data_IF_832473049803
#
_entry.id   IF_832473049803
#
_cell.length_a   1.000
_cell.length_b   1.000
_cell.length_c   1.000
_cell.angle_alpha   90.00
_cell.angle_beta   90.00
_cell.angle_gamma   90.00
#
_symmetry.space_group_name_H-M   'P 1'
#
loop_
_entity.id
_entity.type
_entity.pdbx_description
1 polymer ?
#
# COMPACT_ATOMS: atom_id res chain seq x y z
N UNK A 1 -22.24 15.17 -0.23
CA UNK A 1 -21.24 13.65 -0.94
C UNK A 1 -20.43 14.33 -1.36
N UNK A 2 -18.88 13.99 -1.28
CA UNK A 2 -18.47 15.60 0.15
C UNK A 2 -18.30 14.34 1.19
N UNK A 3 -18.44 13.37 1.68
CA UNK A 3 -18.88 12.46 2.77
C UNK A 3 -17.48 11.80 3.33
N UNK A 4 -16.10 12.14 2.50
CA UNK A 4 -15.19 11.88 3.40
C UNK A 4 -14.33 13.20 2.93
N UNK A 5 -13.55 13.38 4.19
CA UNK A 5 -13.01 14.39 4.52
C UNK A 5 -11.62 14.79 3.48
N UNK A 6 -11.47 13.71 2.73
CA UNK A 6 -10.39 13.55 1.96
C UNK A 6 -10.83 13.29 0.18
N UNK A 7 -12.11 13.71 0.18
CA UNK A 7 -13.20 13.32 -1.58
C UNK A 7 -13.37 11.98 -1.73
N UNK A 8 -13.89 11.71 -2.60
CA UNK A 8 -14.33 10.16 -3.08
C UNK A 8 -14.15 10.08 -4.87
N UNK A 9 -13.42 9.29 -4.96
CA UNK A 9 -12.92 9.07 -6.79
C UNK A 9 -14.03 8.16 -7.93
N UNK A 10 -15.42 8.09 -7.04
CA UNK A 10 -16.48 7.18 -7.19
C UNK A 10 -17.08 7.63 -8.34
N UNK A 11 -17.19 6.38 -9.53
CA UNK A 11 -17.83 6.34 -10.89
C UNK A 11 -19.20 7.21 -10.42
N UNK A 12 -19.87 7.49 -11.64
CA UNK A 12 -21.34 7.73 -11.47
C UNK A 12 -22.52 6.47 -11.63
N UNK A 13 -21.64 5.22 -11.89
CA UNK A 13 -22.15 4.10 -11.74
C UNK A 13 -22.22 3.72 -10.62
N UNK A 14 -21.46 4.06 -9.63
CA UNK A 14 -21.06 3.19 -8.56
C UNK A 14 -21.77 4.20 -7.68
N UNK A 15 -21.80 5.90 -7.96
CA UNK A 15 -22.76 6.42 -6.93
C UNK A 15 -24.33 6.49 -7.19
N UNK A 16 -25.06 5.96 -8.83
CA UNK A 16 -26.21 5.35 -8.67
C UNK A 16 -26.58 4.69 -7.98
N UNK A 17 -25.78 3.22 -7.94
CA UNK A 17 -25.80 2.02 -6.50
C UNK A 17 -25.68 2.42 -5.30
N UNK A 18 -25.10 3.39 -4.81
CA UNK A 18 -24.87 3.47 -3.59
C UNK A 18 -26.57 4.60 -2.80
N UNK A 19 -27.05 5.53 -3.90
CA UNK A 19 -28.41 6.29 -3.62
C UNK A 19 -29.04 5.44 -4.15
N UNK A 20 -29.32 4.34 -4.88
CA UNK A 20 -30.18 3.64 -4.77
C UNK A 20 -30.53 2.26 -3.58
N UNK A 21 -29.41 1.95 -3.09
CA UNK A 21 -29.23 1.22 -1.80
C UNK A 21 -29.20 1.74 -0.66
N UNK A 22 -29.12 3.35 -0.64
CA UNK A 22 -28.84 4.15 0.26
C UNK A 22 -27.86 3.16 1.88
N UNK A 23 -26.84 3.08 1.04
CA UNK A 23 -25.72 2.27 1.81
C UNK A 23 -24.89 3.01 1.10
N UNK A 24 -23.31 2.38 1.45
CA UNK A 24 -22.27 2.32 0.65
C UNK A 24 -21.62 1.41 0.32
N UNK A 25 -22.07 0.90 -0.87
CA UNK A 25 -21.48 -0.97 -1.63
C UNK A 25 -20.59 -0.39 -1.99
N UNK A 26 -19.27 -0.89 -2.00
CA UNK A 26 -17.96 -0.83 -2.17
C UNK A 26 -17.01 0.19 -1.91
N UNK A 27 -16.97 0.53 -0.09
CA UNK A 27 -16.26 1.23 0.42
C UNK A 27 -15.10 1.33 0.33
N UNK A 28 -13.98 0.45 0.01
CA UNK A 28 -12.59 0.95 -0.31
C UNK A 28 -12.28 1.06 -1.94
N UNK A 29 -12.84 0.32 -2.69
CA UNK A 29 -12.22 0.86 -4.03
C UNK A 29 -13.20 2.36 -5.03
N UNK A 30 -12.30 3.17 -5.58
CA UNK A 30 -12.59 4.33 -5.85
C UNK A 30 -11.92 5.41 -4.66
N UNK A 31 -11.53 4.72 -3.33
CA UNK A 31 -11.50 5.65 -2.22
C UNK A 31 -9.93 6.19 -2.24
N UNK A 32 -9.90 6.99 -1.54
CA UNK A 32 -8.42 7.74 -1.42
C UNK A 32 -7.92 7.26 0.12
N UNK A 33 -6.25 6.92 0.09
CA UNK A 33 -5.77 6.76 1.23
C UNK A 33 -6.18 7.91 2.51
N UNK A 34 -5.80 8.15 3.36
CA UNK A 34 -5.97 8.96 5.06
C UNK A 34 -4.39 8.94 4.80
N UNK A 35 -4.10 10.33 5.40
CA UNK A 35 -2.38 11.04 5.53
C UNK A 35 -2.29 10.46 6.92
N UNK A 36 -3.57 10.90 8.04
CA UNK A 36 -3.45 10.27 9.55
C UNK A 36 -3.86 9.06 9.89
N UNK A 37 -3.37 8.22 9.12
CA UNK A 37 -3.77 7.05 8.99
C UNK A 37 -2.60 5.69 8.47
N UNK A 38 -2.38 4.61 9.12
CA UNK A 38 -1.41 3.09 8.37
C UNK A 38 -2.32 3.24 7.01
N UNK A 39 -1.30 3.12 5.92
CA UNK A 39 -1.80 2.54 4.72
C UNK A 39 -2.60 1.20 4.73
N UNK A 40 -3.58 0.74 3.43
CA UNK A 40 -4.00 -0.76 3.35
C UNK A 40 -2.88 -1.66 3.10
N UNK A 41 -3.44 -2.64 3.77
CA UNK A 41 -2.13 -3.60 2.57
C UNK A 41 -1.68 -3.21 1.75
N UNK A 42 -0.19 -3.26 1.06
CA UNK A 42 0.16 -2.72 -0.74
C UNK A 42 -0.08 -4.35 -1.13
N UNK A 43 -0.93 -4.29 -1.85
CA UNK A 43 -1.27 -5.66 -2.64
C UNK A 43 -0.39 -5.50 -4.25
N UNK A 44 -0.18 -6.74 -4.50
CA UNK A 44 0.10 -6.92 -6.25
C UNK A 44 -0.71 -5.78 -7.00
N UNK A 45 -1.61 -5.42 -7.02
CA UNK A 45 -2.36 -3.93 -7.79
C UNK A 45 -2.79 -2.76 -6.79
N UNK A 46 -1.80 -2.94 -5.85
CA UNK A 46 -1.76 -1.59 -5.08
C UNK A 46 -1.57 0.10 -6.02
N UNK A 47 -1.20 -0.45 -7.41
CA UNK A 47 -1.26 1.28 -8.21
C UNK A 47 -2.74 0.95 -8.62
N UNK A 48 -3.88 0.49 -8.54
CA UNK A 48 -5.27 0.39 -8.97
C UNK A 48 -5.97 0.93 -7.85
N UNK A 49 -7.25 1.91 -8.17
CA UNK A 49 -8.12 2.61 -7.51
C UNK A 49 -9.43 1.68 -7.29
N UNK A 50 -9.35 0.80 -8.41
CA UNK A 50 -10.28 -0.34 -8.49
C UNK A 50 -10.29 -1.43 -7.69
N UNK A 51 -9.12 -1.51 -7.27
CA UNK A 51 -8.31 -2.78 -6.63
C UNK A 51 -8.44 -2.54 -4.75
N UNK A 52 -8.89 -1.73 -4.46
CA UNK A 52 -8.55 -1.43 -3.02
C UNK A 52 -8.82 -0.05 -2.53
N UNK A 53 -8.79 0.94 -1.38
CA UNK A 53 -8.09 2.02 -1.56
C UNK A 53 -6.76 2.71 -1.70
N UNK A 54 -6.88 2.63 -2.92
CA UNK A 54 -5.35 3.27 -3.22
C UNK A 54 -5.60 4.27 -3.68
N UNK A 55 -6.50 5.38 -3.61
CA UNK A 55 -6.08 6.43 -4.30
C UNK A 55 -5.42 7.81 -3.70
N UNK A 56 -4.29 8.48 -4.13
CA UNK A 56 -3.62 9.18 -3.30
C UNK A 56 -4.36 10.62 -2.25
N UNK A 57 -3.81 10.73 -1.33
CA UNK A 57 -4.18 11.31 -0.64
C UNK A 57 -4.63 12.64 -0.20
N UNK A 58 -3.89 13.10 -1.12
CA UNK A 58 -4.08 14.74 -1.83
C UNK A 58 -5.41 14.92 -2.94
N UNK A 59 -6.09 15.77 -2.13
CA UNK A 59 -7.56 15.51 -3.15
C UNK A 59 -7.28 16.63 -3.91
N UNK A 60 -6.10 17.51 -4.52
CA UNK A 60 -5.65 18.00 -5.69
C UNK A 60 -5.24 16.62 -6.77
N UNK A 61 -4.90 15.36 -6.32
CA UNK A 61 -4.33 14.73 -6.95
C UNK A 61 -5.35 13.61 -7.63
N UNK A 62 -5.84 13.37 -8.77
CA UNK A 62 -6.99 12.42 -9.13
C UNK A 62 -6.62 11.26 -9.70
N UNK A 63 -5.29 10.46 -9.10
CA UNK A 63 -4.84 9.04 -9.49
C UNK A 63 -4.98 8.37 -7.81
N UNK A 64 -4.30 7.05 -8.62
CA UNK A 64 -3.89 6.14 -7.27
C UNK A 64 -2.18 6.26 -6.87
N UNK A 65 -1.63 5.80 -6.00
CA UNK A 65 -0.36 5.83 -5.49
C UNK A 65 0.67 5.30 -6.81
N UNK A 66 1.65 5.72 -6.87
CA UNK A 66 2.42 5.64 -7.77
C UNK A 66 3.45 4.39 -6.89
N UNK A 67 4.01 3.16 -7.87
CA UNK A 67 5.25 2.39 -7.72
C UNK A 67 5.82 2.73 -6.31
N UNK A 68 6.62 4.03 -6.56
CA UNK A 68 7.46 4.39 -5.88
C UNK A 68 7.05 4.45 -4.44
N UNK A 69 5.51 5.60 -4.46
CA UNK A 69 4.69 5.35 -2.88
C UNK A 69 4.69 4.47 -2.06
N UNK A 70 4.27 3.16 -3.51
CA UNK A 70 3.50 1.90 -2.53
C UNK A 70 5.07 1.23 -2.37
N UNK A 71 6.27 1.70 -2.38
CA UNK A 71 7.65 0.85 -2.66
C UNK A 71 7.71 1.75 -0.96
N UNK A 72 7.76 2.73 -0.81
CA UNK A 72 7.92 3.41 0.69
C UNK A 72 7.11 3.15 1.65
N UNK A 73 5.69 3.11 1.17
CA UNK A 73 5.20 1.98 2.32
C UNK A 73 5.53 0.77 2.28
N UNK A 74 6.04 -0.03 1.40
CA UNK A 74 6.60 -1.60 1.80
C UNK A 74 8.11 -1.02 2.58
N UNK A 75 8.43 0.06 2.67
CA UNK A 75 9.72 0.38 3.53
C UNK A 75 11.12 0.27 2.76
N UNK A 76 10.65 0.43 1.27
CA UNK A 76 12.18 0.18 0.48
C UNK A 76 12.88 1.85 0.54
N UNK A 77 14.42 1.24 0.37
CA UNK A 77 14.86 2.66 0.03
C UNK A 77 14.51 3.63 -0.97
N UNK A 78 14.97 4.98 -1.09
CA UNK A 78 14.20 5.47 -1.78
C UNK A 78 15.22 5.42 -3.22
N UNK A 79 16.55 4.67 -3.57
CA UNK A 79 17.12 4.31 -4.84
C UNK A 79 16.70 3.09 -4.93
N UNK A 80 16.39 2.25 -4.06
CA UNK A 80 15.56 0.90 -4.54
C UNK A 80 15.28 0.76 -5.92
N UNK A 81 16.11 -0.26 -6.87
CA UNK A 81 15.81 -0.61 -8.06
C UNK A 81 14.72 -1.22 -8.05
N UNK A 82 14.10 -1.86 -9.38
CA UNK A 82 12.99 -3.31 -9.19
C UNK A 82 13.35 -3.22 -10.92
N UNK A 83 13.51 -4.85 -11.31
CA UNK A 83 13.51 -5.09 -12.27
C UNK A 83 12.35 -5.93 -12.59
N UNK A 84 11.94 -5.96 -14.14
CA UNK A 84 11.92 -4.92 -15.00
C UNK A 84 12.17 -3.54 -14.98
N UNK A 85 12.65 -2.32 -15.22
CA UNK A 85 12.44 -1.39 -14.38
C UNK A 85 11.31 -0.61 -15.38
N UNK A 86 11.01 -1.33 -16.66
CA UNK A 86 9.79 -0.29 -17.43
C UNK A 86 8.52 -1.32 -17.70
N UNK A 87 8.27 -2.36 -16.48
CA UNK A 87 6.83 -2.75 -16.43
C UNK A 87 6.12 -2.64 -15.28
N UNK A 88 4.95 -1.86 -15.52
CA UNK A 88 4.26 -1.80 -14.63
C UNK A 88 4.06 -2.87 -13.20
N UNK A 89 3.14 -3.92 -13.85
CA UNK A 89 2.93 -5.06 -13.25
C UNK A 89 3.47 -6.38 -12.67
N UNK A 90 4.70 -6.18 -13.29
CA UNK A 90 6.19 -7.07 -12.65
C UNK A 90 6.81 -6.21 -11.40
N UNK A 91 6.70 -4.58 -11.54
CA UNK A 91 7.20 -4.00 -9.93
C UNK A 91 6.31 -3.93 -9.35
N UNK A 92 4.62 -4.05 -9.20
CA UNK A 92 3.62 -4.16 -8.34
C UNK A 92 3.54 -5.01 -7.62
N UNK A 93 3.75 -6.44 -8.80
CA UNK A 93 4.12 -7.45 -7.68
C UNK A 93 5.19 -7.82 -6.73
N UNK A 94 6.37 -7.51 -7.59
CA UNK A 94 7.21 -7.38 -6.48
C UNK A 94 7.16 -6.83 -5.23
N UNK A 95 6.32 -5.66 -5.18
CA UNK A 95 6.31 -4.51 -3.84
C UNK A 95 5.25 -5.23 -3.65
N UNK A 96 4.31 -5.79 -3.82
CA UNK A 96 3.17 -6.03 -2.95
C UNK A 96 3.54 -7.38 -3.13
N UNK A 97 4.20 -8.48 -3.10
CA UNK A 97 4.99 -9.29 -2.34
C UNK A 97 5.84 -9.85 -1.33
N UNK A 98 6.94 -8.64 -1.32
CA UNK A 98 7.64 -8.04 -0.83
C UNK A 98 7.18 -8.43 0.94
N UNK A 99 8.39 -9.00 1.73
CA UNK A 99 8.38 -8.58 3.22
C UNK A 99 8.90 -6.93 3.05
N UNK A 100 8.52 -6.04 4.47
CA UNK A 100 9.30 -4.82 4.16
C UNK A 100 10.28 -4.65 4.67
N UNK A 101 11.21 -4.12 4.11
CA UNK A 101 12.89 -4.51 4.31
C UNK A 101 13.24 -3.98 5.69
N UNK A 102 12.40 -3.09 6.63
CA UNK A 102 12.59 -2.65 7.95
C UNK A 102 12.21 -3.56 8.83
N UNK A 103 11.20 -4.38 8.28
CA UNK A 103 10.90 -5.45 9.46
C UNK A 103 11.62 -6.68 9.48
N UNK A 104 12.12 -7.55 8.07
CA UNK A 104 13.34 -7.98 7.49
C UNK A 104 14.56 -7.90 8.52
N UNK A 105 14.92 -6.56 8.53
CA UNK A 105 16.21 -6.04 9.55
C UNK A 105 15.54 -6.02 10.87
N UNK A 106 14.31 -5.84 11.34
CA UNK A 106 14.25 -6.04 12.80
C UNK A 106 14.17 -7.59 13.11
N UNK A 107 13.75 -8.66 12.12
CA UNK A 107 13.47 -9.87 12.59
C UNK A 107 15.45 -10.82 12.86
N UNK A 108 16.28 -9.99 11.41
CA UNK A 108 17.54 -10.32 11.40
C UNK A 108 18.00 -10.10 12.51
N UNK A 109 17.91 -8.98 13.52
CA UNK A 109 18.82 -8.24 13.99
C UNK A 109 18.65 -9.52 15.51
N UNK A 110 17.05 -9.62 15.77
CA UNK A 110 16.79 -10.58 16.24
C UNK A 110 17.62 -11.53 16.57
N UNK A 111 17.64 -12.21 15.04
CA UNK A 111 17.84 -13.90 15.32
C UNK A 111 19.29 -13.71 15.48
N UNK A 112 20.30 -12.56 15.21
CA UNK A 112 21.91 -12.20 15.09
C UNK A 112 21.81 -12.59 16.52
N UNK A 113 21.75 -12.14 17.57
CA UNK A 113 21.40 -11.37 18.90
C UNK A 113 21.62 -13.01 19.91
N UNK A 114 19.78 -13.73 19.47
CA UNK A 114 20.23 -15.37 19.72
C UNK A 114 21.24 -16.14 19.53
N UNK A 115 21.14 -16.25 18.26
CA UNK A 115 22.66 -16.74 17.71
C UNK A 115 24.12 -16.86 18.19
N UNK A 116 24.11 -15.51 18.75
CA UNK A 116 25.81 -15.14 19.14
C UNK A 116 25.48 -15.59 20.89
N UNK A 117 24.17 -15.17 21.36
CA UNK A 117 23.82 -15.94 22.80
C UNK A 117 23.95 -17.43 23.28
N UNK A 118 23.25 -18.10 22.24
CA UNK A 118 23.50 -19.68 22.08
C UNK A 118 25.16 -20.12 21.67
N UNK A 119 25.72 -19.03 21.52
CA UNK A 119 27.03 -19.40 21.19
C UNK A 119 28.17 -19.31 22.22
N UNK A 120 28.10 -18.49 22.86
CA UNK A 120 28.66 -18.28 24.23
C UNK A 120 28.05 -18.90 25.58
N UNK A 121 27.06 -19.53 25.23
CA UNK A 121 26.68 -20.76 26.46
C UNK A 121 26.99 -21.76 25.99
N UNK A 122 27.58 -22.27 25.28
CA UNK A 122 28.32 -23.40 24.18
C UNK A 122 29.56 -23.48 24.52
N UNK A 123 30.48 -22.40 25.18
CA UNK A 123 31.76 -22.69 25.35
C UNK A 123 32.74 -21.47 26.32
#
# INVERSE_FOLDING_TARGET
MENTAFGDLSLDCHRKVNARLQDRCFGDVYTRMRPDRPSPTITTKCHSISNGRFGHYDTGQIRGISLREAATLQSFDDDYVFYPNDKVDPIARMIGNAVPPRLARYFARYLISALVEDRRAAG
#
